data_IF_356992327499
#
_entry.id   IF_356992327499
#
_cell.length_a   1.000
_cell.length_b   1.000
_cell.length_c   1.000
_cell.angle_alpha   90.00
_cell.angle_beta   90.00
_cell.angle_gamma   90.00
#
_symmetry.space_group_name_H-M   'P 1'
#
loop_
_entity.id
_entity.type
_entity.pdbx_description
1 polymer ?
#
# COMPACT_ATOMS: atom_id res chain seq x y z
N UNK A 1 -12.67 29.31 11.53
CA UNK A 1 -12.82 28.28 10.88
C UNK A 1 -12.35 26.78 12.26
N UNK A 2 -13.67 26.21 12.68
CA UNK A 2 -12.92 25.15 13.41
C UNK A 2 -12.10 24.23 13.06
N UNK A 3 -10.95 23.83 13.55
CA UNK A 3 -9.80 22.94 13.42
C UNK A 3 -10.60 21.26 13.32
N UNK A 4 -10.48 20.73 12.27
CA UNK A 4 -11.21 19.65 12.29
C UNK A 4 -11.18 18.74 13.97
N UNK A 5 -11.77 18.28 14.77
CA UNK A 5 -11.44 17.47 15.74
C UNK A 5 -11.18 16.04 15.24
N UNK A 6 -9.86 16.29 14.61
CA UNK A 6 -9.01 14.71 14.67
C UNK A 6 -8.93 14.42 16.65
N UNK A 7 -9.82 13.19 16.29
CA UNK A 7 -9.71 12.71 17.79
C UNK A 7 -8.55 12.46 18.33
N UNK A 8 -7.64 13.24 19.32
CA UNK A 8 -6.81 12.36 20.23
C UNK A 8 -6.19 11.11 20.64
N UNK A 9 -7.60 10.27 20.34
CA UNK A 9 -7.74 8.59 20.53
C UNK A 9 -7.01 8.10 19.13
N UNK A 10 -7.00 8.51 18.26
CA UNK A 10 -6.35 8.09 16.83
C UNK A 10 -4.71 8.50 16.67
N UNK A 11 -3.86 9.01 18.10
CA UNK A 11 -2.31 9.43 18.05
C UNK A 11 -1.58 7.89 17.93
N UNK A 12 -0.62 7.55 17.43
CA UNK A 12 -0.02 6.28 17.78
C UNK A 12 1.59 7.28 17.59
N UNK A 13 2.45 6.37 18.52
CA UNK A 13 3.70 6.64 18.15
C UNK A 13 4.47 5.83 17.02
N UNK A 14 5.55 6.82 16.96
CA UNK A 14 6.34 6.06 15.54
C UNK A 14 7.00 4.26 15.73
N UNK A 15 7.51 4.19 16.63
CA UNK A 15 7.00 2.71 17.24
C UNK A 15 5.88 1.67 16.66
N UNK A 16 4.84 2.97 17.22
CA UNK A 16 3.39 1.82 16.68
C UNK A 16 2.88 2.12 15.14
N UNK A 17 3.28 2.74 14.68
CA UNK A 17 3.48 3.02 13.04
C UNK A 17 4.00 2.24 12.35
N UNK A 18 5.18 1.85 12.54
CA UNK A 18 6.05 0.74 12.43
C UNK A 18 6.13 -0.12 12.52
N UNK A 19 5.61 -1.07 13.68
CA UNK A 19 4.67 -2.09 14.11
C UNK A 19 3.68 -2.38 12.71
N UNK A 20 2.84 -1.35 12.87
CA UNK A 20 1.47 -0.96 12.17
C UNK A 20 1.74 -1.52 10.35
N UNK A 21 2.85 -1.00 10.50
CA UNK A 21 3.41 -1.16 8.74
C UNK A 21 4.04 -2.26 8.53
N UNK A 22 4.31 -3.28 9.49
CA UNK A 22 5.01 -4.99 9.29
C UNK A 22 3.25 -5.38 9.32
N UNK A 23 3.14 -5.73 10.30
CA UNK A 23 1.56 -6.16 10.63
C UNK A 23 0.94 -5.73 9.22
N UNK A 24 0.81 -4.65 8.30
CA UNK A 24 0.16 -4.19 7.31
C UNK A 24 0.56 -4.76 6.09
N UNK A 25 2.02 -4.86 6.13
CA UNK A 25 2.60 -5.55 5.36
C UNK A 25 2.35 -6.91 5.06
N UNK A 26 2.56 -7.66 6.40
CA UNK A 26 2.56 -8.83 6.77
C UNK A 26 1.21 -9.61 6.65
N UNK A 27 0.26 -8.73 6.51
CA UNK A 27 -1.29 -9.04 6.29
C UNK A 27 -1.18 -9.86 7.42
N UNK A 28 -1.01 -9.51 8.55
CA UNK A 28 -1.36 -10.02 9.96
C UNK A 28 -3.04 -9.18 10.36
N UNK A 29 -3.96 -10.46 10.61
CA UNK A 29 -5.40 -9.87 11.48
C UNK A 29 -5.21 -8.65 12.08
N UNK A 30 -5.94 -8.03 11.95
CA UNK A 30 -6.36 -6.90 12.87
C UNK A 30 -6.07 -6.98 14.32
N UNK A 31 -6.60 -8.34 15.38
CA UNK A 31 -6.43 -9.11 16.69
C UNK A 31 -4.95 -9.13 16.53
N UNK A 32 -4.41 -9.70 15.82
CA UNK A 32 -2.77 -10.23 16.47
C UNK A 32 -1.95 -8.90 15.98
N UNK A 33 -2.47 -8.04 14.93
CA UNK A 33 -1.48 -6.18 15.21
C UNK A 33 -2.24 -5.44 15.98
N UNK A 34 -3.08 -5.60 16.43
CA UNK A 34 -3.93 -4.95 18.37
C UNK A 34 -2.69 -5.55 19.20
N UNK A 35 -2.49 -6.78 19.42
CA UNK A 35 -1.93 -7.26 19.89
C UNK A 35 -0.56 -6.87 20.05
N UNK A 36 0.20 -6.69 18.75
CA UNK A 36 1.44 -6.83 18.57
C UNK A 36 1.85 -5.04 18.15
N UNK A 37 0.40 -4.28 18.47
CA UNK A 37 1.21 -2.51 18.81
C UNK A 37 0.94 -2.21 19.66
N UNK A 38 0.28 -3.00 20.38
CA UNK A 38 -0.38 -2.78 21.99
C UNK A 38 -1.69 -1.08 21.92
N UNK A 39 -2.42 -1.55 20.60
CA UNK A 39 -3.65 -0.79 20.35
C UNK A 39 -4.57 -1.17 20.47
N UNK A 40 -5.64 -0.83 20.41
CA UNK A 40 -7.25 -0.91 20.42
C UNK A 40 -7.52 -1.62 18.89
N UNK A 41 -8.24 -2.57 19.00
CA UNK A 41 -8.80 -3.18 17.63
C UNK A 41 -9.31 -2.31 16.46
N UNK A 42 -10.07 -1.10 17.49
CA UNK A 42 -10.61 -0.06 16.61
C UNK A 42 -10.06 1.21 16.28
N UNK A 43 -8.56 1.42 16.75
CA UNK A 43 -7.55 2.32 16.42
C UNK A 43 -6.83 1.50 15.46
N UNK A 44 -6.34 0.17 15.57
CA UNK A 44 -5.98 -0.78 14.15
C UNK A 44 -7.07 -0.39 13.10
N UNK A 45 -8.07 -0.93 12.88
CA UNK A 45 -9.02 -0.93 11.41
C UNK A 45 -8.75 1.11 11.23
N UNK A 46 -8.72 1.98 12.19
CA UNK A 46 -8.53 3.42 11.87
C UNK A 46 -7.74 3.72 10.66
N UNK A 47 -5.93 3.17 11.43
CA UNK A 47 -4.87 2.99 11.26
C UNK A 47 -4.92 2.55 9.55
N UNK A 48 -5.37 1.24 9.36
CA UNK A 48 -4.95 0.37 8.55
C UNK A 48 -6.08 1.32 6.99
N UNK A 49 -7.47 1.82 7.42
CA UNK A 49 -8.11 2.64 6.56
C UNK A 49 -7.14 3.54 5.71
N UNK A 50 -6.55 4.38 6.95
CA UNK A 50 -5.62 5.74 6.89
C UNK A 50 -4.49 5.42 6.06
N UNK A 51 -3.90 4.43 6.11
CA UNK A 51 -2.61 3.52 5.25
C UNK A 51 -2.81 3.51 3.73
N UNK A 52 -4.37 2.64 3.75
CA UNK A 52 -5.26 2.19 2.48
C UNK A 52 -5.17 3.21 1.75
N UNK A 53 -6.34 4.61 2.39
CA UNK A 53 -7.02 5.51 1.63
C UNK A 53 -5.38 6.29 0.92
N UNK A 54 -4.11 6.07 1.75
CA UNK A 54 -3.09 7.00 1.39
C UNK A 54 -2.23 6.19 -0.16
N UNK A 55 -2.22 4.97 0.25
CA UNK A 55 -1.74 4.40 -1.30
C UNK A 55 -2.79 4.39 -2.21
N UNK A 56 -3.81 4.59 -1.93
CA UNK A 56 -4.97 4.76 -3.34
C UNK A 56 -4.71 6.29 -3.78
N UNK A 57 -4.67 7.32 -3.25
CA UNK A 57 -4.50 8.69 -3.39
C UNK A 57 -2.79 8.67 -4.12
N UNK A 58 -2.17 8.12 -3.70
CA UNK A 58 -0.73 8.22 -4.08
C UNK A 58 -0.63 7.14 -5.28
N UNK A 59 -2.03 6.66 -5.93
CA UNK A 59 -1.86 5.63 -7.04
C UNK A 59 -0.85 4.78 -7.08
N UNK A 60 -0.42 4.53 -5.71
CA UNK A 60 0.17 3.18 -5.60
C UNK A 60 -0.77 1.80 -5.60
N UNK A 61 -1.46 1.32 -5.25
CA UNK A 61 -2.98 1.20 -5.75
C UNK A 61 -3.69 1.51 -6.83
N UNK A 62 -4.02 0.87 -8.25
CA UNK A 62 -4.42 1.66 -9.24
C UNK A 62 -6.32 1.42 -8.87
N UNK A 63 -6.76 2.25 -8.58
CA UNK A 63 -8.17 2.43 -7.74
C UNK A 63 -8.86 1.70 -7.15
N UNK A 64 -9.08 2.45 -6.05
CA UNK A 64 -10.27 1.67 -4.88
C UNK A 64 -11.73 0.77 -6.27
N UNK A 65 -11.27 0.13 -7.42
CA UNK A 65 -12.07 0.13 -8.12
C UNK A 65 -12.49 -2.22 -8.25
N UNK A 66 -12.43 -1.89 -6.94
CA UNK A 66 -12.79 -3.38 -6.04
C UNK A 66 -14.04 -3.03 -4.86
N UNK A 67 -14.05 -2.13 -5.13
CA UNK A 67 -15.33 -1.16 -3.86
C UNK A 67 -16.70 -0.98 -4.25
N UNK A 68 -17.15 -0.99 -6.02
CA UNK A 68 -18.34 -0.90 -6.24
C UNK A 68 -18.57 -2.49 -7.31
N UNK A 69 -17.26 -3.24 -8.00
CA UNK A 69 -17.89 -4.31 -8.75
C UNK A 69 -17.53 -5.77 -7.80
N UNK A 70 -18.16 -5.25 -6.69
CA UNK A 70 -18.59 -7.12 -5.83
C UNK A 70 -19.68 -7.37 -6.94
N UNK A 71 -20.47 -6.76 -7.66
CA UNK A 71 -21.16 -7.75 -8.28
C UNK A 71 -20.23 -8.47 -9.37
N UNK A 72 -19.40 -8.17 -10.17
CA UNK A 72 -18.31 -8.95 -11.16
C UNK A 72 -17.44 -10.10 -10.29
N UNK A 73 -17.72 -10.35 -9.13
CA UNK A 73 -16.57 -11.42 -9.00
C UNK A 73 -17.39 -12.92 -8.55
N UNK A 74 -16.40 -13.46 -8.95
CA UNK A 74 -16.53 -15.33 -9.17
C UNK A 74 -16.82 -15.33 -8.00
N UNK A 75 -18.39 -16.42 -7.85
CA UNK A 75 -18.72 -16.64 -6.31
C UNK A 75 -17.97 -17.51 -5.71
N UNK A 76 -17.27 -18.17 -5.90
CA UNK A 76 -15.87 -18.75 -5.45
C UNK A 76 -15.03 -18.14 -4.58
N UNK A 77 -14.83 -16.94 -4.81
CA UNK A 77 -14.19 -15.86 -4.71
C UNK A 77 -14.57 -15.55 -3.42
N UNK A 78 -15.61 -14.42 -3.93
CA UNK A 78 -16.47 -13.93 -2.56
C UNK A 78 -16.73 -14.70 -1.39
N UNK A 79 -16.93 -16.40 -1.37
CA UNK A 79 -17.07 -16.88 -0.84
C UNK A 79 -15.35 -17.38 0.16
N UNK A 80 -14.73 -17.51 -0.41
CA UNK A 80 -13.14 -17.81 0.09
C UNK A 80 -12.87 -16.54 1.20
N UNK A 81 -12.98 -15.50 0.88
CA UNK A 81 -13.12 -13.90 1.72
C UNK A 81 -13.91 -14.27 2.94
N UNK A 82 -15.02 -14.60 2.58
CA UNK A 82 -16.07 -14.17 3.61
C UNK A 82 -15.37 -15.35 4.70
N UNK A 83 -15.01 -16.36 4.20
CA UNK A 83 -14.28 -17.86 5.14
C UNK A 83 -13.30 -17.09 5.99
N UNK A 84 -12.35 -17.04 5.01
CA UNK A 84 -10.94 -16.54 5.95
C UNK A 84 -11.25 -15.29 7.13
N UNK A 85 -12.34 -14.77 6.61
CA UNK A 85 -12.66 -13.17 7.60
C UNK A 85 -13.48 -13.34 9.04
N UNK A 86 -14.31 -14.81 9.01
CA UNK A 86 -14.98 -15.09 10.20
C UNK A 86 -15.92 -13.82 10.16
N UNK A 87 -16.66 -13.36 9.32
CA UNK A 87 -17.49 -12.20 9.81
C UNK A 87 -18.89 -12.62 9.32
N UNK A 88 -20.52 -12.46 10.12
CA UNK A 88 -21.82 -13.07 9.76
C UNK A 88 -22.02 -12.08 8.92
N UNK A 89 -22.76 -12.25 7.72
CA UNK A 89 -23.51 -11.91 7.10
C UNK A 89 -23.88 -10.15 6.76
N UNK A 90 -23.73 -9.20 7.40
CA UNK A 90 -24.62 -7.90 7.94
C UNK A 90 -22.82 -6.65 7.96
N UNK A 91 -22.05 -7.15 8.20
CA UNK A 91 -20.72 -6.46 8.51
C UNK A 91 -20.00 -6.40 7.35
N UNK A 92 -19.61 -6.52 6.67
CA UNK A 92 -18.95 -6.20 5.55
C UNK A 92 -18.43 -4.64 5.63
N UNK A 93 -17.54 -4.22 6.28
CA UNK A 93 -16.72 -2.84 6.74
C UNK A 93 -16.55 -2.93 4.68
N UNK A 94 -15.74 -1.46 4.18
CA UNK A 94 -15.49 -1.10 3.29
C UNK A 94 -13.64 -1.44 2.79
N UNK A 95 -13.60 -2.20 3.96
CA UNK A 95 -12.32 -3.36 3.64
C UNK A 95 -12.25 -4.40 2.56
N UNK A 96 -13.52 -4.88 2.50
CA UNK A 96 -13.73 -6.16 1.77
C UNK A 96 -12.99 -6.17 0.00
N UNK A 97 -13.64 -4.91 -0.55
CA UNK A 97 -12.83 -4.74 -1.88
C UNK A 97 -11.29 -5.33 -2.01
N UNK A 98 -10.28 -4.71 -1.02
CA UNK A 98 -9.02 -4.21 -0.86
C UNK A 98 -8.56 -6.12 -0.95
N UNK A 99 -9.54 -7.34 -1.14
CA UNK A 99 -8.70 -8.55 -0.91
C UNK A 99 -9.05 -8.91 -2.59
N UNK A 100 -8.78 -8.91 -3.23
CA UNK A 100 -8.72 -9.12 -4.57
C UNK A 100 -7.36 -8.65 -5.32
N UNK A 101 -7.29 -7.60 -4.53
CA UNK A 101 -5.41 -7.58 -5.18
C UNK A 101 -4.47 -8.05 -4.21
N UNK A 102 -4.72 -8.16 -3.31
CA UNK A 102 -4.30 -8.93 -2.14
C UNK A 102 -4.36 -10.18 -1.36
N UNK A 103 -4.92 -11.51 -2.32
CA UNK A 103 -4.89 -12.65 -2.25
C UNK A 103 -3.45 -13.35 -2.85
N UNK A 104 -2.65 -13.20 -2.48
CA UNK A 104 -1.42 -13.78 -2.38
C UNK A 104 -0.07 -13.46 -2.96
N UNK A 105 0.10 -12.36 -3.59
CA UNK A 105 0.53 -11.85 -5.18
C UNK A 105 2.17 -11.43 -4.44
N UNK A 106 2.70 -10.74 -3.29
CA UNK A 106 3.53 -9.28 -3.05
C UNK A 106 4.25 -10.44 -2.21
N UNK A 107 5.48 -9.92 -2.04
CA UNK A 107 6.24 -10.28 -0.82
C UNK A 107 6.00 -8.95 0.19
N UNK A 108 6.03 -9.57 1.43
CA UNK A 108 5.45 -8.70 3.09
C UNK A 108 7.11 -7.66 2.94
N UNK A 109 8.18 -8.75 2.96
CA UNK A 109 9.76 -7.37 2.54
C UNK A 109 9.65 -6.32 1.58
N UNK A 110 9.12 -6.52 0.32
CA UNK A 110 8.92 -5.87 -0.61
C UNK A 110 7.84 -4.44 -0.59
N UNK A 111 6.70 -5.11 -0.13
CA UNK A 111 5.69 -4.66 0.34
C UNK A 111 6.10 -3.22 1.78
N UNK A 112 6.52 -4.02 2.77
CA UNK A 112 7.03 -2.92 3.60
C UNK A 112 8.16 -1.40 2.86
N UNK A 113 9.20 -2.12 2.63
CA UNK A 113 10.04 -1.44 2.10
C UNK A 113 9.30 -0.43 0.97
N UNK A 114 8.16 -0.38 0.23
CA UNK A 114 7.80 0.76 -0.11
C UNK A 114 6.85 1.43 0.87
N UNK A 115 5.84 0.92 1.14
CA UNK A 115 5.27 1.30 3.03
C UNK A 115 5.88 2.55 3.38
N UNK A 116 7.14 2.09 3.68
CA UNK A 116 8.08 2.93 4.50
C UNK A 116 8.57 4.44 3.47
N UNK A 117 9.08 3.74 2.53
CA UNK A 117 9.10 4.78 1.50
C UNK A 117 8.02 6.26 1.18
N UNK A 118 6.99 5.13 0.71
CA UNK A 118 5.60 6.47 0.57
C UNK A 118 5.72 7.05 2.32
N UNK A 119 5.28 6.57 3.19
CA UNK A 119 5.23 7.24 4.27
C UNK A 119 6.41 8.62 4.56
N UNK A 120 7.55 8.45 4.35
CA UNK A 120 8.62 8.87 4.35
C UNK A 120 8.47 9.92 3.55
N UNK A 121 7.63 9.59 2.00
CA UNK A 121 7.78 11.15 1.40
C UNK A 121 6.25 11.79 1.18
N UNK A 122 5.70 10.87 2.32
CA UNK A 122 3.77 11.49 2.59
C UNK A 122 3.90 12.33 3.64
N UNK A 123 4.78 11.97 5.02
CA UNK A 123 4.32 12.45 5.95
C UNK A 123 4.35 11.39 7.02
N UNK A 124 4.07 11.38 8.37
CA UNK A 124 3.61 10.63 9.09
C UNK A 124 1.87 10.23 8.78
N UNK A 125 1.86 8.55 9.38
CA UNK A 125 0.20 7.84 9.10
C UNK A 125 -0.80 8.88 9.64
N UNK A 126 -0.33 9.58 10.64
CA UNK A 126 -1.25 10.70 11.92
C UNK A 126 -1.58 12.05 11.28
N UNK A 127 -0.22 12.36 10.75
CA UNK A 127 -0.22 13.57 10.67
C UNK A 127 0.72 13.49 8.51
N UNK A 128 -0.31 13.15 7.63
CA UNK A 128 0.41 13.47 6.16
C UNK A 128 0.54 14.81 5.99
N UNK A 129 1.39 15.13 4.86
CA UNK A 129 1.95 16.64 4.75
C UNK A 129 1.17 16.82 3.26
N UNK A 130 1.15 18.20 3.45
CA UNK A 130 0.93 18.65 1.43
C UNK A 130 1.90 19.02 0.94
N UNK A 131 1.86 17.68 -0.67
CA UNK A 131 3.28 17.87 -1.06
C UNK A 131 3.14 19.65 -2.18
N UNK A 132 4.22 20.17 -2.32
CA UNK A 132 4.76 21.05 -3.61
C UNK A 132 4.50 19.80 -4.87
N UNK A 133 3.83 20.71 -5.80
CA UNK A 133 4.11 20.19 -7.52
C UNK A 133 5.33 18.96 -7.62
N UNK A 134 7.03 19.58 -7.16
CA UNK A 134 8.16 18.50 -7.47
C UNK A 134 8.32 17.71 -6.20
N UNK A 135 7.39 17.90 -5.39
CA UNK A 135 7.58 16.87 -4.52
C UNK A 135 6.28 15.71 -4.84
N UNK A 136 5.71 15.90 -5.30
CA UNK A 136 4.39 15.00 -6.00
C UNK A 136 4.90 14.88 -6.99
N UNK A 137 5.58 14.80 -7.81
CA UNK A 137 6.15 14.58 -9.25
C UNK A 137 7.02 13.32 -8.89
N UNK A 138 8.20 13.54 -7.71
CA UNK A 138 9.10 12.67 -7.21
C UNK A 138 8.52 11.43 -6.60
N UNK A 139 7.44 11.86 -5.79
CA UNK A 139 6.46 10.79 -5.31
C UNK A 139 5.73 9.94 -6.78
N UNK A 140 4.84 10.38 -7.21
CA UNK A 140 4.52 9.39 -8.63
C UNK A 140 5.70 8.68 -9.28
N UNK A 141 6.99 9.08 -9.61
CA UNK A 141 8.12 8.85 -9.95
C UNK A 141 8.90 7.61 -9.24
N UNK A 142 8.73 8.09 -7.70
CA UNK A 142 8.46 6.39 -6.91
C UNK A 142 7.89 5.29 -7.43
N UNK A 143 6.40 5.83 -7.23
CA UNK A 143 5.48 4.58 -6.65
C UNK A 143 5.03 4.09 -8.35
N UNK A 144 5.88 4.83 -9.27
CA UNK A 144 5.66 3.66 -10.41
C UNK A 144 6.44 2.68 -10.21
N UNK A 145 7.94 3.05 -10.40
CA UNK A 145 9.00 2.42 -9.66
C UNK A 145 8.66 1.21 -8.73
N UNK A 146 7.98 1.40 -7.66
CA UNK A 146 8.16 0.38 -6.66
C UNK A 146 6.53 -0.78 -6.91
N UNK A 147 5.76 -0.35 -8.13
CA UNK A 147 4.84 -1.13 -8.69
C UNK A 147 5.80 -2.35 -9.47
N UNK A 148 6.75 -1.34 -10.58
CA UNK A 148 7.05 -2.31 -11.40
C UNK A 148 8.03 -3.28 -10.76
N UNK A 149 8.75 -2.88 -9.61
CA UNK A 149 9.36 -3.69 -8.42
C UNK A 149 8.49 -4.96 -7.77
N UNK A 150 7.25 -4.68 -7.78
CA UNK A 150 6.37 -6.19 -7.20
C UNK A 150 6.18 -6.71 -8.19
N UNK A 151 5.64 -6.10 -9.56
CA UNK A 151 5.42 -7.03 -10.66
C UNK A 151 6.37 -7.93 -10.92
N UNK A 152 7.34 -7.35 -11.25
CA UNK A 152 8.80 -8.16 -11.83
C UNK A 152 9.76 -8.74 -10.57
N UNK A 153 9.21 -8.61 -9.35
CA UNK A 153 9.87 -9.84 -8.78
C UNK A 153 8.79 -11.22 -8.60
N UNK A 154 7.30 -10.70 -8.17
CA UNK A 154 6.22 -12.12 -8.60
C UNK A 154 6.54 -12.69 -10.24
N UNK A 155 7.11 -11.86 -11.32
CA UNK A 155 7.17 -12.74 -12.59
C UNK A 155 8.31 -13.22 -12.71
N UNK A 156 9.68 -12.75 -11.80
CA UNK A 156 10.59 -13.75 -11.62
C UNK A 156 10.65 -15.15 -10.53
N UNK A 157 9.53 -14.88 -9.89
CA UNK A 157 9.59 -15.91 -8.92
C UNK A 157 8.40 -16.71 -8.80
N UNK A 158 7.94 -16.47 -10.69
CA UNK A 158 7.15 -17.81 -11.60
C UNK A 158 8.30 -19.14 -12.03
N UNK A 159 7.82 -20.16 -11.91
CA UNK A 159 8.38 -21.21 -12.31
C UNK A 159 8.29 -21.11 -14.03
N UNK A 160 7.85 -20.28 -14.66
CA UNK A 160 7.33 -20.33 -16.00
C UNK A 160 8.36 -20.35 -16.68
N UNK A 161 9.31 -21.27 -17.39
CA UNK A 161 10.64 -20.50 -18.39
C UNK A 161 10.31 -20.13 -19.65
N UNK A 162 9.03 -19.83 -20.16
CA UNK A 162 8.71 -19.64 -21.28
C UNK A 162 9.62 -18.16 -21.97
N UNK A 163 9.72 -18.42 -23.17
CA UNK A 163 10.36 -17.11 -24.05
C UNK A 163 9.45 -15.65 -23.71
N UNK A 164 7.62 -15.94 -23.79
CA UNK A 164 7.38 -14.85 -23.40
C UNK A 164 7.72 -14.14 -21.58
N UNK A 165 7.54 -14.91 -21.38
CA UNK A 165 7.77 -14.65 -19.53
C UNK A 165 9.59 -13.94 -19.55
N UNK A 166 9.98 -14.34 -19.97
CA UNK A 166 11.84 -14.01 -20.19
C UNK A 166 11.82 -13.09 -20.97
N UNK A 167 11.65 -12.75 -21.63
CA UNK A 167 11.32 -10.89 -22.62
C UNK A 167 10.30 -10.23 -21.54
N UNK A 168 9.28 -10.54 -20.94
CA UNK A 168 8.58 -9.85 -20.17
C UNK A 168 9.85 -9.30 -18.69
N UNK A 169 10.23 -10.13 -18.27
CA UNK A 169 10.91 -10.06 -16.46
C UNK A 169 12.24 -9.45 -17.23
N UNK A 170 12.91 -9.09 -18.58
CA UNK A 170 14.13 -8.30 -19.52
C UNK A 170 13.40 -6.59 -19.41
N UNK A 171 12.50 -6.74 -19.88
CA UNK A 171 11.72 -5.48 -19.95
C UNK A 171 11.39 -4.84 -18.74
N UNK A 172 10.95 -5.42 -17.93
CA UNK A 172 10.50 -5.18 -16.12
C UNK A 172 12.00 -4.22 -15.74
N UNK A 173 12.64 -5.37 -16.17
CA UNK A 173 14.18 -4.55 -15.43
C UNK A 173 14.59 -3.43 -15.91
N UNK A 174 14.71 -3.23 -17.41
CA UNK A 174 14.88 -1.61 -18.15
C UNK A 174 13.75 -0.92 -17.45
N UNK A 175 12.69 -1.37 -17.40
CA UNK A 175 11.20 0.01 -16.64
C UNK A 175 12.09 0.23 -15.32
N UNK A 176 12.44 -0.47 -14.84
CA UNK A 176 12.88 -0.25 -13.20
C UNK A 176 13.80 0.75 -13.40
N UNK A 177 15.03 -0.10 -13.85
CA UNK A 177 16.18 0.80 -13.87
C UNK A 177 15.69 2.81 -15.03
N UNK A 178 14.88 2.55 -15.39
CA UNK A 178 14.69 3.75 -16.07
C UNK A 178 13.79 4.51 -15.00
N UNK A 179 12.44 4.14 -14.30
CA UNK A 179 11.70 4.61 -13.55
C UNK A 179 12.60 5.25 -12.05
N UNK A 180 13.91 4.27 -11.90
CA UNK A 180 15.09 4.86 -10.61
C UNK A 180 15.25 5.84 -11.19
N UNK A 181 16.03 6.31 -12.58
CA UNK A 181 16.47 7.25 -12.86
C UNK A 181 15.51 8.56 -13.23
N UNK A 182 15.06 8.20 -13.13
CA UNK A 182 13.44 9.43 -12.95
C UNK A 182 13.26 10.11 -11.65
N UNK A 183 13.14 8.90 -10.40
CA UNK A 183 13.11 9.23 -9.36
C UNK A 183 14.10 9.80 -8.78
N UNK A 184 14.99 9.65 -9.40
CA UNK A 184 16.46 10.16 -8.93
C UNK A 184 16.47 11.64 -9.35
N UNK A 185 16.37 11.90 -10.53
CA UNK A 185 16.12 13.31 -11.45
C UNK A 185 15.40 14.28 -10.63
N UNK A 186 13.93 13.81 -10.20
CA UNK A 186 13.25 14.35 -9.40
C UNK A 186 13.49 14.66 -8.02
N UNK A 187 14.50 13.79 -7.53
CA UNK A 187 14.92 14.14 -5.94
C UNK A 187 16.19 15.03 -6.53
N UNK A 188 16.79 15.34 -7.37
CA UNK A 188 17.83 16.05 -7.23
C UNK A 188 16.80 17.58 -7.90
N UNK A 189 15.86 17.62 -8.50
CA UNK A 189 14.74 18.48 -7.85
C UNK A 189 14.34 19.22 -7.15
N UNK A 190 13.95 18.48 -6.54
CA UNK A 190 13.29 18.96 -4.95
C UNK A 190 14.35 19.43 -3.96
N UNK A 191 16.03 18.88 -3.82
CA UNK A 191 17.32 18.83 -3.05
C UNK A 191 17.54 20.69 -3.71
N UNK A 192 17.71 20.92 -5.10
CA UNK A 192 17.88 22.10 -5.41
C UNK A 192 16.78 23.48 -5.12
N UNK A 193 15.52 23.31 -5.00
CA UNK A 193 14.56 24.05 -4.76
C UNK A 193 14.57 23.98 -3.15
N UNK A 194 15.07 23.44 -2.31
CA UNK A 194 15.59 23.75 -1.02
C UNK A 194 16.26 24.35 -0.62
N UNK A 195 17.34 24.86 -1.45
CA UNK A 195 18.56 25.54 -1.15
C UNK A 195 18.45 27.04 -1.38
#
# INVERSE_FOLDING_TARGET
MASPILSRRARITAAQGETLLRCYAARSAPKEAAKSCGLSLNTVYLQYGRIRDRLIAVRYYRDGALSFDEAGLPPEIVQALKERRGIPEGDIYPHAAELIEWAEEWPPKLVLKHLRKIVELTGPLDAPRELSEAEYEKLQAYVLNARTDLIHDRVAASDDTGEFQQGYVARAKEALETEWRAYRAASKRVERRRK
#
